data_IF_421987379262
#
_entry.id   IF_421987379262
#
_cell.length_a   1.000
_cell.length_b   1.000
_cell.length_c   1.000
_cell.angle_alpha   90.00
_cell.angle_beta   90.00
_cell.angle_gamma   90.00
#
_symmetry.space_group_name_H-M   'P 1'
#
loop_
_entity.id
_entity.type
_entity.pdbx_description
1 polymer ?
#
# COMPACT_ATOMS: atom_id res chain seq x y z
N UNK A 1 12.16 -13.38 -3.79
CA UNK A 1 12.36 -12.52 -3.08
C UNK A 1 13.85 -11.64 -4.25
N UNK A 2 13.81 -10.63 -4.11
CA UNK A 2 15.47 -10.35 -4.30
C UNK A 2 16.51 -10.11 -3.63
N UNK A 3 16.17 -10.47 -2.86
CA UNK A 3 17.50 -10.57 -1.51
C UNK A 3 16.59 -11.60 -0.58
N UNK A 4 17.52 -12.33 0.11
CA UNK A 4 17.72 -13.40 1.50
C UNK A 4 17.90 -12.09 2.36
N UNK A 5 17.00 -12.22 3.27
CA UNK A 5 17.87 -11.41 4.31
C UNK A 5 18.38 -12.16 5.50
N UNK A 6 19.58 -11.32 5.88
CA UNK A 6 20.39 -11.73 6.82
C UNK A 6 20.77 -10.70 8.14
N UNK A 7 19.79 -10.70 8.99
CA UNK A 7 20.08 -9.70 9.44
C UNK A 7 20.61 -9.90 10.96
N UNK A 8 21.84 -9.43 11.28
CA UNK A 8 22.78 -9.68 12.54
C UNK A 8 22.54 -9.22 13.67
N UNK A 9 21.98 -8.00 13.71
CA UNK A 9 20.89 -7.83 14.74
C UNK A 9 19.57 -8.49 15.21
N UNK A 10 19.24 -8.82 15.98
CA UNK A 10 17.78 -9.36 16.82
C UNK A 10 16.65 -9.16 16.39
N UNK A 11 15.93 -9.42 15.25
CA UNK A 11 14.55 -8.71 14.71
C UNK A 11 14.25 -8.12 15.53
N UNK A 12 13.76 -8.46 16.84
CA UNK A 12 12.82 -8.17 18.07
C UNK A 12 13.49 -7.51 18.81
N UNK A 13 14.68 -6.82 18.88
CA UNK A 13 15.84 -5.90 19.44
C UNK A 13 15.43 -4.62 17.86
N UNK A 14 15.53 -5.03 17.00
CA UNK A 14 15.04 -3.70 15.96
C UNK A 14 14.12 -2.55 16.76
N UNK A 15 14.38 -1.49 16.28
CA UNK A 15 13.23 -0.40 16.37
C UNK A 15 11.95 -0.86 15.43
N UNK A 16 11.00 -0.22 15.83
CA UNK A 16 9.49 -0.55 14.96
C UNK A 16 9.79 0.73 13.76
N UNK A 17 10.84 1.86 14.23
CA UNK A 17 10.71 2.55 12.81
C UNK A 17 11.47 2.17 11.58
N UNK A 18 12.72 1.15 12.29
CA UNK A 18 13.65 0.60 11.52
C UNK A 18 13.07 -0.11 11.18
N UNK A 19 12.52 -1.03 10.98
CA UNK A 19 11.34 -1.73 10.19
C UNK A 19 10.74 -1.18 8.96
N UNK A 20 9.90 -0.28 9.65
CA UNK A 20 8.68 0.49 8.74
C UNK A 20 9.74 1.00 7.87
N UNK A 21 10.86 1.80 7.91
CA UNK A 21 11.92 1.68 6.77
C UNK A 21 11.93 1.24 6.16
N UNK A 22 11.81 0.05 5.90
CA UNK A 22 12.40 -1.23 5.15
C UNK A 22 11.31 -2.09 4.76
N UNK A 23 9.85 -1.69 5.76
CA UNK A 23 8.36 -2.07 4.74
C UNK A 23 7.87 -0.97 3.85
N UNK A 24 8.35 0.10 4.03
CA UNK A 24 7.79 0.79 3.03
C UNK A 24 8.46 0.26 1.63
N UNK A 25 9.73 0.50 1.46
CA UNK A 25 10.21 -0.26 0.46
C UNK A 25 9.51 -1.47 -0.48
N UNK A 26 9.91 -2.10 0.73
CA UNK A 26 8.41 -3.13 0.73
C UNK A 26 7.21 -3.69 -0.36
N UNK A 27 6.58 -2.47 0.23
CA UNK A 27 5.52 -1.82 -0.18
C UNK A 27 5.23 -1.37 -1.74
N UNK A 28 6.08 -0.44 -1.69
CA UNK A 28 6.82 -0.10 -3.13
C UNK A 28 6.94 -1.04 -4.20
N UNK A 29 7.94 -1.89 -3.46
CA UNK A 29 8.15 -2.92 -4.47
C UNK A 29 7.17 -3.96 -5.42
N UNK A 30 6.81 -4.01 -4.02
CA UNK A 30 5.03 -4.86 -4.49
C UNK A 30 4.41 -4.20 -5.51
N UNK A 31 3.78 -2.78 -4.97
CA UNK A 31 3.01 -2.00 -5.69
C UNK A 31 3.44 -2.00 -7.54
N UNK A 32 4.63 -1.90 -7.35
CA UNK A 32 5.17 -1.15 -8.41
C UNK A 32 5.84 -2.62 -9.91
N UNK A 33 6.26 -3.58 -9.02
CA UNK A 33 6.27 -5.00 -9.68
C UNK A 33 4.68 -5.19 -9.99
N UNK A 34 3.53 -5.01 -9.75
CA UNK A 34 1.70 -5.44 -9.69
C UNK A 34 1.48 -4.81 -10.73
N UNK A 35 2.10 -2.99 -10.64
CA UNK A 35 1.81 -2.36 -11.88
C UNK A 35 2.15 -2.58 -13.35
N UNK A 36 3.30 -2.96 -13.52
CA UNK A 36 4.19 -3.53 -14.45
C UNK A 36 3.68 -4.84 -15.29
N UNK A 37 2.66 -5.96 -14.09
CA UNK A 37 2.62 -7.01 -14.47
C UNK A 37 1.61 -7.01 -15.44
N UNK A 38 0.71 -6.17 -14.46
CA UNK A 38 -0.53 -5.85 -15.10
C UNK A 38 -1.26 -4.85 -15.71
N UNK A 39 -0.28 -4.00 -16.01
CA UNK A 39 -0.29 -2.96 -16.96
C UNK A 39 0.64 -2.45 -18.19
N UNK A 40 0.10 -1.92 -18.97
CA UNK A 40 0.62 -1.45 -20.37
C UNK A 40 0.70 0.08 -20.38
N UNK A 41 1.03 1.13 -18.63
CA UNK A 41 1.07 2.41 -18.69
C UNK A 41 2.37 2.61 -18.69
N UNK A 42 2.38 4.37 -19.18
CA UNK A 42 4.00 4.84 -19.43
C UNK A 42 4.39 5.01 -18.12
N UNK A 43 5.10 5.40 -18.13
CA UNK A 43 5.96 5.19 -16.91
C UNK A 43 5.17 6.77 -15.62
N UNK A 44 5.34 7.89 -16.71
CA UNK A 44 4.31 9.01 -15.78
C UNK A 44 3.18 8.30 -14.96
N UNK A 45 2.29 7.34 -15.89
CA UNK A 45 0.97 7.16 -15.12
C UNK A 45 1.26 6.35 -13.81
N UNK A 46 2.44 5.24 -14.50
CA UNK A 46 2.66 4.00 -13.20
C UNK A 46 2.88 4.75 -12.02
N UNK A 47 3.92 6.09 -12.21
CA UNK A 47 3.98 6.03 -10.80
C UNK A 47 2.68 7.04 -10.06
N UNK A 48 2.10 8.24 -10.95
CA UNK A 48 0.63 8.40 -10.52
C UNK A 48 0.16 7.49 -10.10
N UNK A 49 -0.30 6.04 -10.30
CA UNK A 49 -1.01 5.50 -10.21
C UNK A 49 -0.24 4.80 -8.99
N UNK A 50 0.52 4.41 -8.93
CA UNK A 50 1.58 3.70 -7.59
C UNK A 50 1.45 4.91 -6.69
N UNK A 51 1.39 6.05 -6.56
CA UNK A 51 1.02 6.99 -4.98
C UNK A 51 -0.62 6.94 -4.56
N UNK A 52 -1.23 6.42 -5.67
CA UNK A 52 -2.38 5.91 -4.68
C UNK A 52 -2.59 4.57 -4.13
N UNK A 53 -1.81 3.86 -4.29
CA UNK A 53 -1.71 2.36 -3.18
C UNK A 53 -0.68 3.06 -2.18
N UNK A 54 0.22 3.88 -2.07
CA UNK A 54 1.90 3.71 -1.24
C UNK A 54 1.40 5.18 -0.04
N UNK A 55 0.62 5.41 -0.21
CA UNK A 55 -0.34 6.88 0.48
C UNK A 55 -0.77 6.53 1.66
N UNK A 56 -0.49 7.34 2.86
CA UNK A 56 -0.44 7.41 3.87
C UNK A 56 -2.38 6.29 4.19
N UNK A 57 -3.03 7.35 3.46
CA UNK A 57 -4.44 7.52 3.58
C UNK A 57 -4.93 6.14 2.81
N UNK A 58 -4.30 5.34 1.66
CA UNK A 58 -4.14 4.27 0.96
C UNK A 58 -3.66 2.79 2.30
N UNK A 59 -2.79 3.35 2.38
CA UNK A 59 -2.33 2.21 3.32
C UNK A 59 -3.16 1.86 4.54
N UNK A 60 -4.16 3.09 5.39
CA UNK A 60 -4.72 3.34 6.35
C UNK A 60 -6.04 2.16 5.70
N UNK A 61 -6.66 2.45 4.71
CA UNK A 61 -7.57 1.39 4.43
C UNK A 61 -7.24 0.20 3.68
N UNK A 62 -6.07 -0.02 3.69
CA UNK A 62 -5.54 -1.05 2.98
C UNK A 62 -5.35 -2.13 4.54
N UNK A 63 -4.98 -1.73 4.89
CA UNK A 63 -4.59 -2.12 6.43
C UNK A 63 -6.06 -2.69 7.40
N UNK A 64 -7.29 -1.73 6.96
CA UNK A 64 -8.40 -1.90 7.97
C UNK A 64 -9.06 -3.54 6.55
N UNK A 65 -8.34 -3.79 5.57
CA UNK A 65 -8.38 -5.04 4.94
C UNK A 65 -7.98 -6.34 5.44
N UNK A 66 -6.77 -6.00 5.86
CA UNK A 66 -5.79 -7.29 6.30
C UNK A 66 -6.41 -7.28 7.65
N UNK A 67 -6.52 -6.49 8.95
CA UNK A 67 -6.37 -6.47 10.07
C UNK A 67 -7.20 -7.34 10.54
N UNK A 68 -8.53 -7.99 10.15
CA UNK A 68 -9.08 -9.19 10.61
C UNK A 68 -8.25 -10.84 10.31
N UNK A 69 -7.44 -10.75 9.82
CA UNK A 69 -6.72 -12.08 9.36
C UNK A 69 -5.27 -11.54 9.89
N UNK A 70 -4.80 -10.97 10.62
CA UNK A 70 -3.37 -10.83 11.56
C UNK A 70 -3.88 -11.60 12.36
N UNK A 71 -2.03 -12.33 12.93
CA UNK A 71 -2.01 -13.04 14.07
C UNK A 71 -1.56 -12.50 15.20
N UNK A 72 -1.52 -12.74 16.07
CA UNK A 72 -1.70 -11.85 17.19
C UNK A 72 -0.33 -11.20 17.96
N UNK A 73 0.85 -11.78 17.11
CA UNK A 73 2.20 -12.05 16.90
C UNK A 73 2.25 -10.66 15.80
N UNK A 74 1.43 -10.90 14.89
CA UNK A 74 1.46 -9.50 13.32
C UNK A 74 0.76 -8.36 14.27
N UNK A 75 -0.68 -8.71 14.99
CA UNK A 75 -1.01 -7.62 15.76
C UNK A 75 -0.44 -6.79 16.38
N UNK A 76 0.67 -7.71 17.35
CA UNK A 76 1.53 -6.80 17.96
C UNK A 76 2.83 -6.17 17.59
N UNK A 77 2.93 -6.44 16.38
CA UNK A 77 4.22 -5.65 15.61
C UNK A 77 3.69 -4.20 15.14
N UNK A 78 2.36 -4.60 14.35
CA UNK A 78 1.15 -3.73 13.89
C UNK A 78 1.74 -2.64 15.35
N UNK A 79 0.89 -2.65 16.36
CA UNK A 79 0.40 -1.70 17.60
C UNK A 79 2.22 -1.29 18.01
N UNK A 80 3.23 -1.97 17.46
CA UNK A 80 4.24 -1.35 18.20
C UNK A 80 4.90 -0.02 17.12
N UNK A 81 4.67 -0.26 15.94
CA UNK A 81 5.02 0.32 14.83
C UNK A 81 3.72 1.88 15.05
N UNK A 82 2.53 1.42 15.25
CA UNK A 82 1.46 2.66 15.55
C UNK A 82 1.99 3.51 16.46
N UNK A 83 2.51 3.10 17.52
CA UNK A 83 2.82 3.72 18.57
C UNK A 83 3.93 4.50 18.58
N UNK A 84 5.12 3.79 17.83
CA UNK A 84 6.66 4.53 17.78
C UNK A 84 5.64 5.42 17.05
N UNK A 85 5.37 5.83 16.33
CA UNK A 85 4.75 6.79 15.19
C UNK A 85 4.82 7.99 16.10
N UNK A 86 5.76 9.27 15.59
CA UNK A 86 5.79 10.58 16.38
C UNK A 86 4.71 11.24 15.32
N UNK A 87 3.02 11.79 15.73
CA UNK A 87 2.58 12.28 15.35
C UNK A 87 3.78 13.86 14.82
N UNK A 88 4.23 13.68 13.83
CA UNK A 88 4.56 14.78 12.95
C UNK A 88 3.78 14.61 11.92
N UNK A 89 3.48 15.75 12.07
CA UNK A 89 1.16 15.59 10.57
C UNK A 89 2.30 15.93 9.27
N UNK A 90 2.12 14.53 8.66
CA UNK A 90 2.17 14.69 7.09
C UNK A 90 1.46 16.06 6.61
N UNK A 91 2.00 16.72 5.81
CA UNK A 91 1.02 18.02 5.61
C UNK A 91 -0.48 17.31 4.09
N UNK A 92 -0.52 15.98 4.25
CA UNK A 92 -1.28 16.06 3.68
C UNK A 92 -2.38 14.55 4.13
N UNK A 93 -2.04 14.32 5.34
CA UNK A 93 -2.30 13.10 6.24
C UNK A 93 -3.09 13.27 7.36
N UNK A 94 -3.75 12.73 8.22
CA UNK A 94 -4.56 13.01 9.36
C UNK A 94 -2.98 12.26 10.40
N UNK A 95 -3.06 12.75 11.63
CA UNK A 95 -2.35 11.92 12.72
C UNK A 95 -2.74 9.99 12.97
N UNK A 96 -3.96 9.99 12.37
CA UNK A 96 -4.73 8.36 12.62
C UNK A 96 -3.77 7.48 11.29
N UNK A 97 -4.43 8.16 9.91
CA UNK A 97 -3.46 7.84 8.62
C UNK A 97 -2.09 7.34 8.96
N UNK A 98 -1.35 8.35 9.09
CA UNK A 98 0.26 8.36 9.57
C UNK A 98 0.85 7.15 10.64
N UNK A 99 -0.16 7.56 11.29
CA UNK A 99 0.00 6.09 12.54
C UNK A 99 -0.52 4.69 12.19
N UNK A 100 -1.57 4.41 11.33
CA UNK A 100 -1.73 3.36 10.52
C UNK A 100 -0.78 2.61 9.70
N UNK A 101 -0.40 3.80 8.98
CA UNK A 101 1.01 3.58 7.89
C UNK A 101 2.15 2.85 8.13
N UNK A 102 2.63 4.10 9.44
CA UNK A 102 3.81 3.40 10.33
C UNK A 102 3.90 2.02 11.12
N UNK A 103 2.55 1.88 11.19
CA UNK A 103 1.57 0.47 11.29
C UNK A 103 2.42 -0.65 10.66
N UNK A 104 1.41 -0.22 9.26
CA UNK A 104 1.58 -1.36 8.05
C UNK A 104 2.81 -1.22 7.74
N UNK A 105 3.97 -0.29 7.79
CA UNK A 105 4.98 -0.73 7.29
C UNK A 105 5.94 -1.52 7.95
N UNK A 106 5.85 -1.13 9.14
CA UNK A 106 6.43 -2.00 10.33
C UNK A 106 6.38 -3.31 10.51
N UNK A 107 4.62 -3.99 9.97
CA UNK A 107 4.45 -5.45 10.27
C UNK A 107 5.02 -5.89 8.58
N UNK A 108 5.12 -5.15 7.40
CA UNK A 108 5.87 -5.59 6.18
C UNK A 108 7.28 -5.46 6.34
N UNK A 109 7.83 -4.11 6.99
CA UNK A 109 9.41 -4.95 7.11
C UNK A 109 10.27 -6.10 7.68
N UNK A 110 9.22 -6.23 9.23
CA UNK A 110 9.54 -7.41 10.19
C UNK A 110 9.12 -8.74 9.60
N UNK A 111 8.41 -8.93 9.15
CA UNK A 111 8.04 -10.34 8.26
C UNK A 111 9.14 -10.25 6.59
N UNK A 112 9.12 -9.46 6.29
CA UNK A 112 10.32 -9.29 4.86
C UNK A 112 11.97 -9.89 5.67
N UNK A 113 12.27 -9.03 7.23
CA UNK A 113 13.14 -9.70 7.75
C UNK A 113 13.12 -10.83 8.62
N UNK A 114 12.13 -11.56 8.75
CA UNK A 114 11.88 -12.90 9.18
C UNK A 114 11.80 -13.85 7.95
N UNK A 115 12.16 -13.09 7.06
CA UNK A 115 11.85 -14.11 5.58
C UNK A 115 10.45 -14.99 5.41
N UNK A 116 9.60 -14.25 5.74
CA UNK A 116 7.95 -14.58 5.66
C UNK A 116 7.23 -14.30 4.33
N UNK A 117 8.03 -14.30 3.69
CA UNK A 117 7.36 -13.70 2.22
C UNK A 117 6.51 -14.04 1.69
N UNK A 118 5.91 -15.08 1.99
CA UNK A 118 4.33 -16.61 1.38
C UNK A 118 3.83 -15.78 2.39
N UNK A 119 3.85 -14.90 3.44
CA UNK A 119 2.76 -14.33 4.30
C UNK A 119 2.42 -12.96 3.69
N UNK A 120 3.82 -12.18 3.39
CA UNK A 120 3.86 -11.00 2.40
C UNK A 120 2.37 -10.94 1.86
N UNK A 121 2.75 -11.96 0.89
CA UNK A 121 1.98 -12.10 -0.28
C UNK A 121 0.64 -12.00 -0.11
N UNK A 122 0.58 -12.97 0.46
CA UNK A 122 -0.53 -13.56 0.97
C UNK A 122 -1.88 -11.86 1.16
N UNK A 123 -1.47 -11.29 2.37
CA UNK A 123 -1.71 -9.97 2.68
C UNK A 123 -1.93 -9.38 1.40
N UNK A 124 -0.85 -8.63 0.83
CA UNK A 124 -1.02 -7.95 -0.58
C UNK A 124 -1.93 -8.46 -1.55
N UNK A 125 -1.79 -10.00 -1.92
CA UNK A 125 -2.91 -10.24 -2.46
C UNK A 125 -4.63 -10.00 -2.07
N UNK A 126 -4.87 -10.24 -0.72
CA UNK A 126 -5.82 -9.73 -0.33
C UNK A 126 -6.10 -8.65 -0.48
N UNK A 127 -5.05 -7.32 -0.28
CA UNK A 127 -5.32 -6.21 -0.56
C UNK A 127 -5.53 -5.44 -2.15
N UNK A 128 -4.82 -6.60 -3.09
CA UNK A 128 -4.82 -6.15 -4.74
C UNK A 128 -6.30 -6.52 -5.04
N UNK A 129 -6.86 -7.26 -4.09
CA UNK A 129 -8.10 -7.85 -4.91
C UNK A 129 -9.34 -7.03 -4.47
N UNK A 130 -8.94 -6.56 -3.34
CA UNK A 130 -10.52 -5.91 -2.20
C UNK A 130 -10.42 -4.03 -2.32
N UNK A 131 -8.96 -3.71 -2.65
CA UNK A 131 -8.60 -2.31 -2.67
C UNK A 131 -8.84 -1.88 -4.49
N UNK A 132 -9.57 -0.73 -4.01
CA UNK A 132 -9.59 0.05 -5.39
C UNK A 132 -9.27 1.75 -4.96
N UNK A 133 -8.05 2.29 -5.34
CA UNK A 133 -7.89 3.60 -5.41
C UNK A 133 -9.01 4.46 -5.86
N UNK A 134 -9.14 5.59 -4.63
CA UNK A 134 -10.18 6.84 -5.40
C UNK A 134 -9.21 7.11 -6.54
N UNK A 135 -9.76 6.99 -7.63
CA UNK A 135 -9.56 7.92 -8.67
C UNK A 135 -9.54 9.61 -8.46
N UNK A 136 -8.81 10.29 -8.15
CA UNK A 136 -8.64 11.70 -8.21
C UNK A 136 -9.39 11.33 -9.94
N UNK A 137 -10.73 12.19 -9.94
CA UNK A 137 -11.15 12.49 -11.62
C UNK A 137 -11.09 13.66 -11.46
N UNK A 138 -9.55 14.16 -11.82
CA UNK A 138 -9.72 15.57 -12.54
C UNK A 138 -10.57 15.63 -13.86
N UNK A 139 -11.34 16.20 -12.99
CA UNK A 139 -12.52 17.13 -14.13
C UNK A 139 -11.54 18.68 -14.39
N UNK A 140 -11.02 17.88 -16.05
CA UNK A 140 -10.44 19.50 -16.40
C UNK A 140 -12.01 19.28 -16.94
N UNK A 141 -12.23 20.64 -16.44
CA UNK A 141 -13.81 21.42 -16.95
C UNK A 141 -12.79 22.18 -18.33
N UNK A 142 -12.96 21.33 -19.35
CA UNK A 142 -13.35 21.85 -20.82
C UNK A 142 -14.75 22.14 -20.78
N UNK A 143 -14.94 23.48 -20.22
CA UNK A 143 -16.12 24.34 -21.06
C UNK A 143 -15.70 24.49 -22.77
N UNK A 144 -16.52 23.38 -23.24
CA UNK A 144 -16.75 24.07 -24.91
C UNK A 144 -18.19 22.71 -24.94
N UNK A 145 -19.24 23.27 -24.99
CA UNK A 145 -20.25 22.94 -25.28
C UNK A 145 -20.66 21.97 -26.38
N UNK A 146 -21.12 21.06 -26.32
CA UNK A 146 -22.04 20.42 -27.04
C UNK A 146 -23.19 19.03 -26.44
N UNK A 147 -24.33 19.00 -26.74
CA UNK A 147 -25.27 18.35 -26.36
C UNK A 147 -25.42 17.00 -26.70
N UNK A 148 -25.42 15.73 -26.09
CA UNK A 148 -26.51 14.59 -26.44
C UNK A 148 -26.11 13.58 -25.67
N UNK A 149 -26.82 12.85 -24.53
CA UNK A 149 -26.96 11.76 -25.06
C UNK A 149 -26.44 10.55 -23.96
N UNK A 150 -26.90 10.44 -22.85
CA UNK A 150 -27.35 9.23 -22.20
C UNK A 150 -26.08 7.63 -22.42
N UNK A 151 -25.39 7.24 -21.07
CA UNK A 151 -26.39 5.98 -20.26
C UNK A 151 -24.64 5.75 -19.88
N UNK A 152 -25.25 5.47 -18.34
CA UNK A 152 -23.90 4.77 -17.62
C UNK A 152 -23.67 3.97 -17.73
N UNK A 153 -22.78 2.99 -17.64
CA UNK A 153 -22.39 2.17 -17.57
C UNK A 153 -20.86 2.36 -16.55
N UNK A 154 -20.58 1.45 -15.23
CA UNK A 154 -19.22 1.50 -15.01
C UNK A 154 -18.11 1.47 -15.60
N UNK A 155 -16.80 2.06 -15.68
CA UNK A 155 -15.28 0.76 -16.25
C UNK A 155 -15.51 -0.17 -16.18
N UNK A 156 -15.71 -1.53 -15.83
CA UNK A 156 -14.69 -2.76 -15.71
C UNK A 156 -13.68 -2.52 -16.23
N UNK A 157 -12.39 -2.67 -14.95
CA UNK A 157 -10.77 -3.12 -15.65
C UNK A 157 -10.99 -4.07 -16.71
N UNK A 158 -11.17 -4.31 -17.69
CA UNK A 158 -10.87 -5.07 -18.89
C UNK A 158 -9.62 -6.44 -18.68
N UNK A 159 -9.64 -6.90 -18.17
CA UNK A 159 -8.77 -8.02 -18.07
C UNK A 159 -8.79 -8.75 -19.56
N UNK A 160 -8.42 -8.31 -20.62
CA UNK A 160 -7.83 -8.86 -21.95
C UNK A 160 -7.07 -9.91 -21.76
N UNK A 161 -6.51 -11.36 -21.63
CA UNK A 161 -6.17 -12.10 -21.06
C UNK A 161 -6.03 -12.70 -23.03
N UNK A 162 -4.69 -12.39 -23.53
CA UNK A 162 -4.52 -12.74 -25.08
C UNK A 162 -3.11 -13.37 -25.11
#
# INVERSE_FOLDING_TARGET
MLFEAHPEIDIHEMSPLALAFAGDAVLELLVRQRLVETSRLQPGRLHSVATHYVSAHAQNQELALIEPMLTEEEQNILRRGKNASKASVAKHATAQEYRASTGFECLLGWLHLMGRDDRIEELFETIWKNYTPEQEVTVRRNTSCNKAGAQQTAPAFCVAAQ
#
